data_IF_008045986026
#
_entry.id   IF_008045986026
#
_cell.length_a   1.000
_cell.length_b   1.000
_cell.length_c   1.000
_cell.angle_alpha   90.00
_cell.angle_beta   90.00
_cell.angle_gamma   90.00
#
_symmetry.space_group_name_H-M   'P 1'
#
loop_
_entity.id
_entity.type
_entity.pdbx_description
1 polymer ?
#
# COMPACT_ATOMS: atom_id res chain seq x y z
N UNK A 1 -4.34 -3.84 -8.08
CA UNK A 1 -5.25 -3.06 -8.38
C UNK A 1 -6.27 -3.23 -7.68
N UNK A 2 -7.42 -2.51 -7.81
CA UNK A 2 -9.27 -3.07 -7.50
C UNK A 2 -9.06 -4.16 -6.55
N UNK A 3 -8.02 -3.80 -5.25
CA UNK A 3 -8.49 -4.43 -3.84
C UNK A 3 -8.65 -3.28 -2.91
N UNK A 4 -8.92 -3.52 -1.79
CA UNK A 4 -9.26 -2.93 -0.09
C UNK A 4 -8.14 -2.83 0.41
N UNK A 5 -7.96 -2.08 1.10
CA UNK A 5 -6.75 -1.54 2.14
C UNK A 5 -6.95 -2.73 2.97
N UNK A 6 -8.33 -3.14 3.74
CA UNK A 6 -7.95 -4.05 4.47
C UNK A 6 -7.61 -5.57 4.20
N UNK A 7 -8.34 -5.86 2.91
CA UNK A 7 -7.88 -6.75 2.16
C UNK A 7 -6.31 -7.47 2.43
N UNK A 8 -5.30 -6.34 1.98
CA UNK A 8 -4.19 -6.78 1.84
C UNK A 8 -3.64 -6.66 3.49
N UNK A 9 -4.19 -6.17 4.35
CA UNK A 9 -3.76 -6.50 5.71
C UNK A 9 -2.02 -5.86 5.83
N UNK A 10 -1.39 -4.71 5.59
CA UNK A 10 -0.35 -4.66 4.98
C UNK A 10 0.23 -4.18 6.15
N UNK A 11 -0.61 -3.70 7.63
CA UNK A 11 0.11 -3.45 8.71
C UNK A 11 0.92 -4.71 9.15
N UNK A 12 -0.17 -5.71 9.45
CA UNK A 12 0.01 -7.34 10.10
C UNK A 12 0.85 -8.25 8.87
N UNK A 13 0.96 -7.93 7.69
CA UNK A 13 1.36 -8.81 7.12
C UNK A 13 3.26 -8.47 7.10
N UNK A 14 3.72 -6.94 6.58
CA UNK A 14 4.80 -6.14 6.52
C UNK A 14 4.80 -5.13 7.29
N UNK A 15 4.31 -4.65 8.19
CA UNK A 15 4.92 -3.59 8.79
C UNK A 15 4.32 -2.11 8.44
N UNK A 16 3.78 -2.23 7.25
CA UNK A 16 3.57 -0.84 6.31
C UNK A 16 1.98 -0.43 6.63
N UNK A 17 1.82 0.76 6.91
CA UNK A 17 0.48 1.36 7.30
C UNK A 17 0.46 2.50 5.75
N UNK A 18 -0.49 2.67 5.11
CA UNK A 18 -0.97 3.76 4.03
C UNK A 18 -1.98 4.68 5.02
N UNK A 19 -0.76 5.72 5.02
CA UNK A 19 -1.58 6.82 6.23
C UNK A 19 -2.26 8.25 4.98
N UNK A 20 -2.07 7.77 3.40
CA UNK A 20 -2.99 8.77 2.43
C UNK A 20 -2.45 7.92 1.04
N UNK A 21 -3.49 8.64 0.20
CA UNK A 21 -3.93 8.17 -0.91
C UNK A 21 -3.94 9.54 -2.04
N UNK A 22 -2.92 10.06 -2.81
CA UNK A 22 -3.29 11.09 -3.66
C UNK A 22 -3.70 10.44 -4.80
N UNK A 23 -4.97 10.28 -5.28
CA UNK A 23 -5.67 10.40 -6.89
C UNK A 23 -5.73 11.86 -7.44
N UNK A 24 -4.79 11.96 -8.70
CA UNK A 24 -4.81 13.24 -9.54
C UNK A 24 -4.76 14.22 -8.46
N UNK A 25 -6.14 14.93 -8.35
CA UNK A 25 -6.16 16.60 -7.43
C UNK A 25 -6.80 16.21 -6.12
N UNK A 26 -7.10 14.95 -5.82
CA UNK A 26 -7.65 14.38 -4.51
C UNK A 26 -6.63 13.96 -3.94
N UNK A 27 -6.98 13.87 -2.93
CA UNK A 27 -6.30 13.83 -1.53
C UNK A 27 -7.09 13.28 -0.32
N UNK A 28 -6.87 11.78 -0.13
CA UNK A 28 -7.36 10.77 0.79
C UNK A 28 -6.67 10.55 1.91
N UNK A 29 -6.84 11.34 2.89
CA UNK A 29 -5.92 11.16 4.53
C UNK A 29 -6.79 10.47 5.74
N UNK A 30 -5.78 9.56 5.80
CA UNK A 30 -6.11 8.09 6.95
C UNK A 30 -7.18 7.29 6.29
N UNK A 31 -6.85 6.92 5.13
CA UNK A 31 -8.13 6.06 4.27
C UNK A 31 -8.30 4.75 5.01
N UNK A 32 -9.70 4.60 5.26
CA UNK A 32 -10.32 3.28 5.38
C UNK A 32 -10.04 2.11 5.16
N UNK A 33 -10.05 1.36 5.53
CA UNK A 33 -9.79 -0.49 5.23
C UNK A 33 -10.53 -0.76 4.10
N UNK A 34 -11.91 -0.46 3.83
CA UNK A 34 -12.82 -0.22 2.71
C UNK A 34 -12.65 0.45 1.25
N UNK A 35 -11.70 1.44 1.46
CA UNK A 35 -10.80 2.00 0.27
C UNK A 35 -10.34 1.49 -0.38
N UNK A 36 -10.36 1.56 -1.87
CA UNK A 36 -9.80 0.67 -2.75
C UNK A 36 -9.04 1.57 -3.63
N UNK A 37 -7.76 0.64 -3.65
CA UNK A 37 -6.71 1.15 -4.53
C UNK A 37 -6.36 0.99 -5.59
N UNK A 38 -6.44 1.81 -6.73
CA UNK A 38 -6.81 1.88 -7.84
C UNK A 38 -5.62 2.41 -8.79
N UNK A 39 -5.51 2.29 -10.20
CA UNK A 39 -4.29 2.62 -11.09
C UNK A 39 -3.73 3.89 -10.84
N UNK A 40 -2.36 4.37 -11.26
CA UNK A 40 -2.41 5.87 -11.23
C UNK A 40 -2.69 6.34 -9.57
N UNK A 41 -3.19 5.04 -8.70
CA UNK A 41 -2.82 6.18 -7.27
C UNK A 41 -1.50 6.07 -6.88
N UNK A 42 -1.12 7.70 -5.99
CA UNK A 42 0.07 7.66 -4.97
C UNK A 42 -0.28 7.32 -3.66
N UNK A 43 0.14 5.98 -3.49
CA UNK A 43 0.22 5.53 -1.73
C UNK A 43 1.40 6.27 -1.07
N UNK A 44 1.03 7.09 0.12
CA UNK A 44 2.10 7.78 1.10
C UNK A 44 1.85 6.67 2.49
N UNK A 45 2.97 5.83 2.54
CA UNK A 45 2.98 4.50 3.71
C UNK A 45 3.96 5.13 4.48
N UNK A 46 3.92 4.06 5.54
CA UNK A 46 4.93 4.70 7.00
C UNK A 46 5.37 2.90 7.21
N UNK A 47 6.52 2.91 7.82
CA UNK A 47 6.67 1.31 8.04
C UNK A 47 8.06 1.08 8.37
N UNK A 48 8.57 -0.39 8.45
CA UNK A 48 9.87 -0.74 8.21
C UNK A 48 10.55 -1.15 7.07
N UNK A 49 11.72 -0.34 6.89
CA UNK A 49 11.84 -0.35 5.75
C UNK A 49 12.03 -1.80 4.48
N UNK A 50 12.08 -2.75 5.15
CA UNK A 50 11.65 -4.09 4.25
C UNK A 50 10.24 -4.10 3.85
N UNK A 51 9.29 -3.81 5.12
CA UNK A 51 8.04 -3.72 4.76
C UNK A 51 8.02 -2.71 3.57
N UNK A 52 8.51 -1.47 3.33
CA UNK A 52 8.01 -0.63 2.04
C UNK A 52 8.47 -1.16 0.89
N UNK A 53 10.11 -1.88 1.37
CA UNK A 53 10.26 -2.19 -0.47
C UNK A 53 9.13 -3.29 -0.80
N UNK A 54 8.67 -3.88 0.33
CA UNK A 54 7.63 -5.08 -0.45
C UNK A 54 6.65 -4.23 -1.15
N UNK A 55 5.96 -3.35 -0.02
CA UNK A 55 4.82 -2.55 -1.14
C UNK A 55 5.05 -1.84 -2.11
N UNK A 56 6.19 -1.48 -2.09
CA UNK A 56 6.83 -1.41 -3.68
C UNK A 56 7.04 -1.82 -4.77
N UNK A 57 7.48 -2.95 -4.90
CA UNK A 57 7.74 -3.54 -5.41
C UNK A 57 6.21 -4.65 -5.97
N UNK A 58 5.11 -4.75 -4.60
CA UNK A 58 3.97 -5.00 -5.03
C UNK A 58 3.29 -3.73 -5.88
N UNK A 59 3.14 -2.55 -5.63
CA UNK A 59 2.98 -2.00 -6.35
C UNK A 59 3.69 -2.11 -7.54
N UNK A 60 4.88 -2.55 -8.51
CA UNK A 60 4.63 -2.40 -9.50
C UNK A 60 4.99 -3.58 -10.10
N UNK A 61 3.99 -4.37 -9.85
CA UNK A 61 3.76 -5.98 -10.13
C UNK A 61 4.80 -6.75 -10.15
N UNK A 62 6.18 -6.61 -8.88
CA UNK A 62 7.10 -7.34 -9.21
C UNK A 62 6.51 -8.70 -7.78
N UNK A 63 6.61 -9.71 -7.94
CA UNK A 63 6.98 -10.43 -6.47
C UNK A 63 8.10 -10.54 -5.72
N UNK A 64 8.61 -10.01 -5.05
CA UNK A 64 9.62 -10.18 -3.99
C UNK A 64 9.04 -11.23 -3.32
N UNK A 65 10.32 -12.06 -3.61
CA UNK A 65 10.56 -13.56 -2.19
C UNK A 65 11.39 -13.02 -1.76
N UNK A 66 11.54 -13.17 -0.64
CA UNK A 66 12.23 -12.54 0.68
C UNK A 66 13.12 -13.73 0.96
N UNK A 67 13.96 -14.24 0.96
CA UNK A 67 15.16 -15.23 1.59
C UNK A 67 15.08 -14.64 2.73
N UNK A 68 15.09 -15.63 4.26
CA UNK A 68 15.22 -15.61 5.34
C UNK A 68 16.43 -15.22 5.56
#
# INVERSE_FOLDING_TARGET
VNKKIGDLDLAAQIGVDIIAIRRVKKWIIDPKDDEVIRENDVLIARGAPMGIEKLRAMAEGREVVIEE
#
